data_IF_186303968125
#
_entry.id   IF_186303968125
#
_cell.length_a   1.000
_cell.length_b   1.000
_cell.length_c   1.000
_cell.angle_alpha   90.00
_cell.angle_beta   90.00
_cell.angle_gamma   90.00
#
_symmetry.space_group_name_H-M   'P 1'
#
loop_
_entity.id
_entity.type
_entity.pdbx_description
1 polymer ?
#
# COMPACT_ATOMS: atom_id res chain seq x y z
N UNK A 1 -12.82 -5.03 -1.99
CA UNK A 1 -12.70 -5.85 -1.64
C UNK A 1 -10.50 -5.20 -0.91
N UNK A 2 -10.23 -6.07 -0.21
CA UNK A 2 -8.52 -5.47 0.33
C UNK A 2 -7.72 -6.36 -0.63
N UNK A 3 -6.63 -5.69 -1.37
CA UNK A 3 -6.02 -6.40 -2.00
C UNK A 3 -4.33 -6.39 -1.16
N UNK A 4 -4.43 -5.50 -0.24
CA UNK A 4 -3.11 -4.85 0.36
C UNK A 4 -3.19 -5.28 1.69
N UNK A 5 -2.18 -6.68 2.39
CA UNK A 5 -2.33 -6.98 3.55
C UNK A 5 -0.73 -7.10 4.45
N UNK A 6 -0.76 -6.56 5.64
CA UNK A 6 0.26 -6.61 6.42
C UNK A 6 1.42 -7.82 6.22
N UNK A 7 2.18 -7.20 5.87
CA UNK A 7 3.65 -8.25 5.12
C UNK A 7 3.55 -8.99 3.85
N UNK A 8 2.97 -8.21 3.01
CA UNK A 8 2.44 -9.34 1.95
C UNK A 8 3.07 -8.34 0.86
N UNK A 9 3.95 -7.35 0.85
CA UNK A 9 4.57 -6.40 -0.35
C UNK A 9 6.30 -6.57 -0.51
N UNK A 10 6.52 -6.76 -1.19
CA UNK A 10 7.99 -6.17 -1.61
C UNK A 10 8.03 -4.81 -1.40
N UNK A 11 9.46 -4.55 -0.95
CA UNK A 11 9.75 -2.70 -1.39
C UNK A 11 9.61 -2.34 -2.90
N UNK A 12 10.06 -3.00 -3.96
CA UNK A 12 9.94 -2.84 -5.16
C UNK A 12 8.39 -3.08 -5.85
N UNK A 13 7.56 -3.82 -5.31
CA UNK A 13 6.19 -3.68 -5.64
C UNK A 13 5.11 -2.44 -5.26
N UNK A 14 5.95 -2.58 -4.21
CA UNK A 14 5.28 -1.12 -3.01
C UNK A 14 5.32 0.14 -3.67
N UNK A 15 6.79 0.03 -4.18
CA UNK A 15 7.26 1.53 -5.34
C UNK A 15 6.17 1.88 -6.09
N UNK A 16 6.19 0.54 -7.07
CA UNK A 16 5.47 0.71 -8.26
C UNK A 16 3.91 1.04 -7.66
N UNK A 17 3.19 0.77 -7.02
CA UNK A 17 2.20 1.34 -6.30
C UNK A 17 2.05 2.44 -5.97
N UNK A 18 3.05 2.49 -5.28
CA UNK A 18 2.98 4.51 -4.65
C UNK A 18 3.27 5.13 -6.02
N UNK A 19 3.85 4.81 -7.22
CA UNK A 19 4.04 5.49 -8.40
C UNK A 19 2.60 5.72 -8.75
N UNK A 20 1.68 4.99 -8.64
CA UNK A 20 0.30 4.76 -9.17
C UNK A 20 -0.78 6.32 -8.80
N UNK A 21 0.12 6.23 -7.49
CA UNK A 21 -0.95 6.84 -6.03
C UNK A 21 -0.28 8.74 -6.19
N UNK A 22 -1.59 9.34 -5.86
CA UNK A 22 -0.81 10.58 -5.21
C UNK A 22 -0.56 10.76 -4.17
N UNK A 23 0.11 10.05 -3.24
CA UNK A 23 0.90 10.29 -1.99
C UNK A 23 2.25 10.63 -2.05
N UNK A 24 2.04 12.09 -1.80
CA UNK A 24 3.62 12.85 -1.94
C UNK A 24 4.26 12.84 -0.27
N UNK A 25 3.85 12.85 0.91
CA UNK A 25 4.16 12.65 2.49
C UNK A 25 5.04 11.11 1.95
N UNK A 26 5.93 11.79 2.74
CA UNK A 26 7.13 10.90 2.71
C UNK A 26 6.80 9.84 4.09
N UNK A 27 6.52 10.62 5.38
CA UNK A 27 6.21 10.02 6.46
C UNK A 27 4.96 8.74 6.34
N UNK A 28 3.79 9.11 5.65
CA UNK A 28 2.69 8.09 4.75
C UNK A 28 3.34 7.40 4.32
N UNK A 29 4.67 7.81 3.11
CA UNK A 29 5.23 6.10 2.41
C UNK A 29 5.86 5.26 3.10
N UNK A 30 6.40 5.70 4.20
CA UNK A 30 7.45 4.88 5.04
C UNK A 30 6.10 4.16 6.08
N UNK A 31 5.65 4.74 6.47
CA UNK A 31 4.31 4.14 7.77
C UNK A 31 3.49 2.97 6.31
N UNK A 32 3.75 3.44 5.37
CA UNK A 32 2.55 2.33 4.47
C UNK A 32 4.00 1.08 4.27
N UNK A 33 5.30 1.48 4.33
CA UNK A 33 6.39 0.39 3.85
C UNK A 33 6.75 -0.24 5.12
N UNK A 34 6.16 0.31 6.39
CA UNK A 34 5.96 -0.34 7.52
C UNK A 34 5.24 -1.53 7.98
N UNK A 35 3.97 -0.88 7.07
CA UNK A 35 3.09 -1.71 7.27
C UNK A 35 2.94 -2.93 6.32
N UNK A 36 2.68 -2.57 5.14
CA UNK A 36 3.23 -3.86 3.88
C UNK A 36 4.22 -4.12 3.52
N UNK A 37 5.55 -4.15 3.90
CA UNK A 37 6.79 -4.53 3.91
C UNK A 37 6.89 -5.38 5.17
N UNK A 38 7.13 -4.82 6.03
CA UNK A 38 8.18 -5.06 7.27
C UNK A 38 7.20 -6.01 7.91
N UNK A 39 5.42 -6.06 7.70
CA UNK A 39 4.89 -6.07 8.78
C UNK A 39 4.22 -5.61 10.02
N UNK A 40 4.93 -4.19 10.08
CA UNK A 40 4.04 -3.89 11.73
C UNK A 40 2.27 -3.53 11.52
N UNK A 41 1.90 -3.67 12.60
CA UNK A 41 0.54 -3.44 12.52
C UNK A 41 0.06 -1.74 12.28
N UNK A 42 -0.91 -1.70 11.52
CA UNK A 42 -1.38 0.15 11.44
C UNK A 42 -1.11 1.36 12.42
N UNK A 43 -1.41 0.26 13.33
CA UNK A 43 -1.50 1.59 14.46
C UNK A 43 0.34 1.83 14.70
N UNK A 44 0.43 1.24 14.99
CA UNK A 44 2.25 1.24 15.35
C UNK A 44 3.13 1.58 14.20
N UNK A 45 2.91 1.26 12.98
CA UNK A 45 3.32 1.88 11.71
C UNK A 45 2.67 3.15 11.60
N UNK A 46 1.53 3.73 11.73
CA UNK A 46 1.27 5.45 11.94
C UNK A 46 2.08 5.87 13.05
N UNK A 47 2.01 5.42 14.34
CA UNK A 47 2.41 6.03 15.43
C UNK A 47 4.11 6.03 15.21
N UNK A 48 4.79 5.58 14.45
CA UNK A 48 6.57 5.62 14.60
C UNK A 48 6.56 6.17 13.49
N UNK A 49 6.08 7.02 12.83
CA UNK A 49 6.34 7.91 11.35
C UNK A 49 5.24 9.03 11.76
N UNK A 50 4.93 9.34 13.29
CA UNK A 50 3.85 10.71 13.40
C UNK A 50 3.00 10.92 12.83
N UNK A 51 2.82 9.68 11.73
CA UNK A 51 1.42 9.65 10.86
C UNK A 51 -0.10 9.70 12.01
N UNK A 52 -0.93 10.63 11.59
CA UNK A 52 -2.28 10.45 12.33
C UNK A 52 -3.07 9.04 11.32
N UNK A 53 -3.83 8.69 12.23
CA UNK A 53 -4.02 7.38 11.66
C UNK A 53 -5.45 7.50 10.51
N UNK A 54 -6.18 8.64 10.82
CA UNK A 54 -6.65 8.91 9.56
C UNK A 54 -6.15 8.78 8.32
N UNK A 55 -5.26 9.78 8.62
CA UNK A 55 -4.37 10.10 7.10
C UNK A 55 -3.67 8.41 6.51
N UNK A 56 -3.29 7.70 7.36
CA UNK A 56 -2.69 6.25 6.83
C UNK A 56 -3.90 5.65 6.56
N UNK A 57 -4.86 5.69 7.04
CA UNK A 57 -6.53 4.99 6.75
C UNK A 57 -6.69 5.39 5.34
N UNK A 58 -6.91 6.75 5.43
CA UNK A 58 -7.01 7.26 3.83
C UNK A 58 -5.77 6.84 2.72
N UNK A 59 -4.55 6.92 2.90
CA UNK A 59 -3.46 6.80 2.11
C UNK A 59 -3.66 4.91 1.98
N UNK A 60 -3.33 4.24 2.58
CA UNK A 60 -3.48 3.15 2.67
C UNK A 60 -5.06 2.25 1.86
N UNK A 61 -6.18 3.03 1.62
CA UNK A 61 -7.64 3.07 0.90
C UNK A 61 -7.09 3.23 -0.52
N UNK A 62 -6.46 4.22 -0.77
CA UNK A 62 -6.01 4.85 -1.90
C UNK A 62 -5.09 4.35 -2.76
N UNK A 63 -4.27 3.36 -1.85
CA UNK A 63 -3.54 2.47 -2.47
C UNK A 63 -4.28 1.13 -2.95
N UNK A 64 -4.72 0.41 -1.81
CA UNK A 64 -5.61 -0.58 -1.98
C UNK A 64 -6.61 -0.35 -3.44
N UNK A 65 -6.83 0.81 -3.64
CA UNK A 65 -7.89 1.24 -5.08
C UNK A 65 -6.67 0.79 -6.02
N UNK A 66 -5.63 1.14 -6.01
CA UNK A 66 -4.64 1.01 -7.44
C UNK A 66 -3.91 -0.59 -7.12
N UNK A 67 -4.33 -1.46 -6.28
CA UNK A 67 -3.59 -2.81 -5.85
C UNK A 67 -4.41 -3.43 -6.95
N UNK A 68 -5.84 -2.95 -6.61
CA UNK A 68 -7.50 -3.60 -7.25
C UNK A 68 -7.05 -3.59 -8.61
N UNK A 69 -6.82 -2.48 -9.16
CA UNK A 69 -7.04 -2.40 -10.21
C UNK A 69 -5.92 -3.06 -11.21
N UNK A 70 -4.47 -3.14 -10.67
CA UNK A 70 -3.34 -4.17 -10.83
C UNK A 70 -3.54 -5.43 -11.13
N UNK A 71 -4.22 -6.11 -9.92
CA UNK A 71 -4.64 -7.64 -10.13
C UNK A 71 -5.66 -7.83 -11.21
N UNK A 72 -6.89 -7.10 -11.36
CA UNK A 72 -7.57 -7.10 -12.47
C UNK A 72 -7.15 -7.16 -13.32
N UNK A 73 -5.61 -6.50 -14.10
CA UNK A 73 -5.16 -6.31 -15.37
C UNK A 73 -4.56 -7.92 -15.03
N UNK A 74 -3.70 -7.97 -13.83
CA UNK A 74 -2.89 -9.17 -14.10
C UNK A 74 -4.26 -10.56 -14.11
N UNK A 75 -5.20 -10.33 -13.91
CA UNK A 75 -6.04 -11.84 -14.39
C UNK A 75 -6.25 -11.96 -15.56
N UNK A 76 -6.90 -10.87 -16.63
CA UNK A 76 -6.54 -9.83 -17.93
C UNK A 76 -5.12 -10.95 -18.84
N UNK A 77 -3.99 -10.61 -18.02
CA UNK A 77 -3.12 -10.87 -18.59
C UNK A 77 -2.51 -12.85 -18.89
N UNK A 78 -2.96 -12.98 -17.34
CA UNK A 78 -3.26 -14.31 -17.36
C UNK A 78 -4.22 -15.36 -17.97
N UNK A 79 -5.23 -14.89 -18.56
CA UNK A 79 -5.91 -15.46 -19.20
C UNK A 79 -5.63 -15.61 -20.60
N UNK A 80 -4.75 -14.88 -21.16
CA UNK A 80 -4.12 -14.82 -22.84
C UNK A 80 -3.06 -15.43 -22.76
N UNK A 81 -2.13 -15.57 -21.72
CA UNK A 81 -1.22 -16.76 -21.69
C UNK A 81 -1.64 -18.15 -21.77
#
# INVERSE_FOLDING_TARGET
MNYLFKGTQTPERLNLLLSLCKISSEDIKTALSDYLVRGIDKKSAALLNGVPAPNFSRALNQLNAKAEVVEKIKEIDWQKR
#
